data_IF_503025969294
#
_entry.id   IF_503025969294
#
_cell.length_a   1.000
_cell.length_b   1.000
_cell.length_c   1.000
_cell.angle_alpha   90.00
_cell.angle_beta   90.00
_cell.angle_gamma   90.00
#
_symmetry.space_group_name_H-M   'P 1'
#
loop_
_entity.id
_entity.type
_entity.pdbx_description
1 polymer ?
#
# COMPACT_ATOMS: atom_id res chain seq x y z
N UNK A 1 10.01 17.18 16.47
CA UNK A 1 8.73 16.29 15.93
C UNK A 1 9.38 14.97 16.49
N UNK A 2 8.13 14.06 17.09
CA UNK A 2 8.24 12.81 17.57
C UNK A 2 8.50 11.58 16.24
N UNK A 3 9.64 10.32 16.27
CA UNK A 3 9.98 9.85 15.15
C UNK A 3 8.88 8.24 15.47
N UNK A 4 8.46 7.81 14.43
CA UNK A 4 8.09 5.84 14.65
C UNK A 4 9.17 5.19 14.06
N UNK A 5 8.66 4.26 14.06
CA UNK A 5 9.53 3.34 13.12
C UNK A 5 8.11 2.22 12.92
N UNK A 6 8.08 1.96 11.71
CA UNK A 6 7.48 0.80 11.38
C UNK A 6 8.07 -0.77 11.14
N UNK A 7 7.19 -1.89 11.28
CA UNK A 7 7.48 -2.97 11.32
C UNK A 7 6.55 -3.44 10.34
N UNK A 8 6.98 -3.90 8.87
CA UNK A 8 5.84 -4.95 8.36
C UNK A 8 5.14 -5.73 8.74
N UNK A 9 4.03 -6.05 8.20
CA UNK A 9 2.99 -7.55 8.44
C UNK A 9 2.89 -7.87 7.79
N UNK A 10 3.58 -7.97 6.66
CA UNK A 10 2.76 -9.30 5.48
C UNK A 10 3.54 -8.19 3.99
N UNK A 11 3.12 -9.03 3.22
CA UNK A 11 3.76 -8.21 1.50
C UNK A 11 2.65 -8.38 0.52
N UNK A 12 2.50 -7.40 -0.08
CA UNK A 12 1.25 -6.99 -1.16
C UNK A 12 1.88 -7.66 -2.71
N UNK A 13 1.23 -8.35 -3.23
CA UNK A 13 1.88 -8.67 -4.58
C UNK A 13 0.87 -8.37 -5.48
N UNK A 14 0.91 -8.40 -6.85
CA UNK A 14 0.21 -8.42 -8.11
C UNK A 14 1.14 -8.40 -9.15
N UNK A 15 0.72 -7.87 -10.41
CA UNK A 15 1.60 -8.36 -11.63
C UNK A 15 1.65 -6.87 -12.33
N UNK A 16 1.74 -5.72 -11.69
CA UNK A 16 2.41 -4.35 -12.13
C UNK A 16 3.63 -4.50 -12.08
N UNK A 17 4.81 -4.03 -12.67
CA UNK A 17 6.14 -4.30 -13.03
C UNK A 17 6.57 -3.13 -13.55
N UNK A 18 5.43 -2.03 -13.65
CA UNK A 18 5.83 -0.65 -13.69
C UNK A 18 5.83 0.33 -12.18
N UNK A 19 7.15 0.59 -11.62
CA UNK A 19 7.12 0.87 -10.32
C UNK A 19 7.28 2.63 -10.25
N UNK A 20 7.44 3.15 -11.33
CA UNK A 20 7.09 4.70 -11.98
C UNK A 20 5.96 5.35 -11.91
N UNK A 21 4.97 4.57 -11.90
CA UNK A 21 3.37 4.98 -12.00
C UNK A 21 2.92 4.71 -10.75
N UNK A 22 2.63 5.34 -9.71
CA UNK A 22 1.90 5.27 -8.85
C UNK A 22 0.50 5.07 -8.26
N UNK A 23 -0.33 5.65 -9.54
CA UNK A 23 -1.70 5.83 -9.67
C UNK A 23 -2.37 5.02 -10.51
N UNK A 24 -3.63 4.95 -10.44
CA UNK A 24 -4.27 3.83 -11.30
C UNK A 24 -4.53 2.71 -10.79
N UNK A 25 -4.42 2.00 -10.05
CA UNK A 25 -4.74 0.94 -8.87
C UNK A 25 -6.51 -0.24 -8.91
N UNK A 26 -7.60 1.02 -9.56
CA UNK A 26 -8.33 0.49 -9.08
C UNK A 26 -8.93 -0.88 -10.55
N UNK A 27 -7.93 -1.18 -11.59
CA UNK A 27 -7.95 -2.36 -12.11
C UNK A 27 -6.93 -3.46 -12.35
N UNK A 28 -5.99 -3.26 -10.64
CA UNK A 28 -4.65 -4.01 -10.62
C UNK A 28 -5.33 -4.63 -9.55
N UNK A 29 -5.68 -6.16 -9.55
CA UNK A 29 -5.91 -7.11 -8.88
C UNK A 29 -4.32 -7.92 -8.15
N UNK A 30 -4.74 -7.55 -6.85
CA UNK A 30 -3.40 -7.45 -5.62
C UNK A 30 -3.87 -8.53 -5.15
N UNK A 31 -2.93 -8.98 -4.33
CA UNK A 31 -3.21 -10.11 -3.26
C UNK A 31 -1.89 -10.31 -2.02
N UNK A 32 -2.60 -9.52 -0.93
CA UNK A 32 -1.73 -9.32 0.37
C UNK A 32 -1.73 -10.67 1.07
N UNK A 33 -0.28 -10.80 1.77
CA UNK A 33 -0.22 -12.13 2.37
C UNK A 33 0.67 -11.68 3.89
N UNK A 34 -0.37 -11.63 4.83
CA UNK A 34 0.24 -10.90 5.95
C UNK A 34 0.96 -12.24 6.26
N UNK A 35 2.03 -12.10 7.36
CA UNK A 35 3.14 -12.95 7.94
C UNK A 35 2.71 -14.02 8.83
N UNK A 36 3.44 -15.12 8.78
CA UNK A 36 2.69 -16.05 9.36
C UNK A 36 2.77 -16.18 10.94
N UNK A 37 3.69 -15.37 11.22
CA UNK A 37 3.59 -14.92 13.07
C UNK A 37 2.32 -14.21 13.91
N UNK A 38 1.37 -14.34 12.81
CA UNK A 38 0.14 -13.76 13.31
C UNK A 38 -0.94 -14.89 13.76
N UNK A 39 -0.93 -15.97 12.60
CA UNK A 39 -1.96 -17.16 12.18
C UNK A 39 -3.15 -16.34 11.68
N UNK A 40 -3.86 -17.53 11.66
CA UNK A 40 -5.29 -17.09 10.89
C UNK A 40 -5.92 -16.71 11.47
N UNK A 41 -6.00 -16.00 13.03
CA UNK A 41 -7.26 -15.61 13.70
C UNK A 41 -6.99 -13.85 13.63
N UNK A 42 -5.67 -13.45 12.73
CA UNK A 42 -5.85 -12.42 12.55
C UNK A 42 -6.68 -11.58 11.71
N UNK A 43 -7.06 -12.21 10.32
CA UNK A 43 -8.14 -12.36 9.22
C UNK A 43 -9.73 -12.04 9.59
N UNK A 44 -9.69 -12.77 10.98
CA UNK A 44 -11.01 -12.65 11.54
C UNK A 44 -12.18 -11.83 11.27
N UNK A 45 -13.08 -12.32 10.53
CA UNK A 45 -14.32 -11.47 10.37
C UNK A 45 -14.12 -10.17 9.32
N UNK A 46 -12.44 -10.06 8.87
CA UNK A 46 -12.48 -9.25 7.37
C UNK A 46 -13.33 -9.65 6.46
N UNK A 47 -13.89 -11.24 6.19
CA UNK A 47 -14.87 -10.91 5.16
C UNK A 47 -16.20 -10.71 5.29
N UNK A 48 -16.39 -9.69 6.85
CA UNK A 48 -17.56 -9.43 6.72
C UNK A 48 -18.00 -7.91 5.53
N UNK A 49 -16.46 -7.47 5.45
CA UNK A 49 -16.48 -6.27 4.86
C UNK A 49 -16.13 -6.05 2.98
N UNK A 50 -16.70 -5.46 2.26
CA UNK A 50 -16.32 -5.44 0.94
C UNK A 50 -15.30 -4.40 0.74
N UNK A 51 -14.65 -3.89 1.27
CA UNK A 51 -13.88 -2.63 1.53
C UNK A 51 -12.53 -2.11 2.83
N UNK A 52 -11.43 -2.41 2.48
CA UNK A 52 -10.67 -2.58 3.80
C UNK A 52 -9.64 -0.84 3.01
N UNK A 53 -8.90 -0.28 4.35
CA UNK A 53 -8.30 0.65 3.70
C UNK A 53 -6.42 -0.32 4.24
N UNK A 54 -5.37 -0.42 3.01
CA UNK A 54 -4.32 -0.93 2.99
C UNK A 54 -3.64 0.39 3.48
N UNK A 55 -2.34 0.52 4.34
CA UNK A 55 -1.30 1.36 4.27
C UNK A 55 0.19 0.22 3.87
N UNK A 56 0.16 0.64 3.07
CA UNK A 56 1.60 -0.35 2.40
C UNK A 56 2.95 0.80 2.45
N UNK A 57 3.58 0.61 1.99
CA UNK A 57 5.19 1.26 1.77
C UNK A 57 5.37 0.54 0.39
N UNK A 58 6.16 2.03 -0.68
CA UNK A 58 6.23 1.43 -2.06
C UNK A 58 7.69 1.29 -1.63
N UNK A 59 8.20 -0.21 -1.53
CA UNK A 59 9.54 -1.03 -0.96
C UNK A 59 10.70 -0.70 -1.95
N UNK A 60 9.97 -0.73 -3.37
CA UNK A 60 10.62 -0.66 -4.70
C UNK A 60 10.92 0.68 -5.23
N UNK A 61 9.93 1.29 -4.12
CA UNK A 61 10.16 2.98 -5.45
C UNK A 61 11.48 3.39 -5.22
N UNK A 62 12.69 4.10 -6.17
CA UNK A 62 14.22 4.23 -5.58
C UNK A 62 13.29 5.48 -4.30
N UNK A 63 14.77 5.81 -4.02
CA UNK A 63 15.09 7.19 -2.78
C UNK A 63 14.87 8.08 -4.24
N UNK A 64 13.83 9.22 -4.17
CA UNK A 64 14.13 10.27 -5.21
C UNK A 64 15.71 10.79 -5.09
N UNK A 65 16.08 10.88 -6.19
CA UNK A 65 17.28 11.73 -6.87
C UNK A 65 16.88 13.15 -6.63
N UNK A 66 16.01 13.85 -5.97
CA UNK A 66 15.51 15.22 -5.96
C UNK A 66 13.83 14.74 -5.91
N UNK A 67 13.55 15.74 -4.35
CA UNK A 67 12.58 15.75 -3.86
C UNK A 67 11.32 16.19 -4.80
N UNK A 68 10.86 15.01 -5.57
CA UNK A 68 9.74 15.28 -6.61
C UNK A 68 8.16 14.99 -6.32
N UNK A 69 8.47 15.03 -4.51
CA UNK A 69 6.90 15.41 -3.77
C UNK A 69 6.01 16.75 -4.29
N UNK A 70 4.65 16.29 -5.17
CA UNK A 70 4.02 17.14 -6.20
C UNK A 70 3.07 17.49 -5.14
N UNK A 71 2.84 18.48 -4.40
CA UNK A 71 1.99 18.88 -3.72
C UNK A 71 0.62 18.67 -4.18
N UNK A 72 -0.29 17.23 -3.44
CA UNK A 72 -1.42 17.09 -4.06
C UNK A 72 -2.43 18.31 -4.45
N UNK A 73 -2.86 18.38 -5.88
CA UNK A 73 -3.22 19.29 -6.42
C UNK A 73 -5.44 18.82 -5.82
N UNK A 74 -5.67 20.08 -5.51
CA UNK A 74 -6.98 19.78 -4.90
C UNK A 74 -7.91 19.60 -5.66
N UNK A 75 -8.90 18.37 -5.37
CA UNK A 75 -9.59 17.89 -6.65
C UNK A 75 -10.65 18.95 -7.37
N UNK A 76 -10.46 19.06 -8.18
CA UNK A 76 -11.09 20.05 -9.39
C UNK A 76 -12.30 19.09 -9.61
N UNK A 77 -13.19 19.04 -8.73
CA UNK A 77 -14.47 18.12 -8.73
C UNK A 77 -14.77 17.98 -10.54
N UNK A 78 -15.16 17.25 -11.20
CA UNK A 78 -16.02 16.89 -12.31
C UNK A 78 -16.96 15.76 -12.01
#
# INVERSE_FOLDING_TARGET
MPRFEITPIGTVRNNRTDVQHTDNWGAVHSTITVDERFGDACLQGLEGFSHVEVLFVFDQFPEPEHDDYREPRPYRGR
#
